data_IF_332591334685
#
_entry.id   IF_332591334685
#
_cell.length_a   1.000
_cell.length_b   1.000
_cell.length_c   1.000
_cell.angle_alpha   90.00
_cell.angle_beta   90.00
_cell.angle_gamma   90.00
#
_symmetry.space_group_name_H-M   'P 1'
#
loop_
_entity.id
_entity.type
_entity.pdbx_description
1 polymer ?
#
# COMPACT_ATOMS: atom_id res chain seq x y z
N UNK A 1 72.78 -0.51 43.78
CA UNK A 1 71.04 0.11 44.07
C UNK A 1 70.24 -1.59 43.42
N UNK A 2 69.92 -2.38 44.40
CA UNK A 2 69.17 -3.44 44.03
C UNK A 2 67.81 -3.04 43.63
N UNK A 3 66.65 -3.56 42.75
CA UNK A 3 65.43 -3.20 42.56
C UNK A 3 65.10 -4.77 42.89
N UNK A 4 63.89 -4.67 44.23
CA UNK A 4 63.19 -5.72 44.32
C UNK A 4 61.65 -5.83 43.58
N UNK A 5 61.73 -7.12 43.08
CA UNK A 5 60.60 -7.18 42.26
C UNK A 5 59.95 -8.27 43.43
N UNK A 6 59.14 -7.87 43.96
CA UNK A 6 57.91 -8.49 44.76
C UNK A 6 56.50 -7.96 44.24
N UNK A 7 55.44 -8.84 43.82
CA UNK A 7 54.25 -8.51 43.79
C UNK A 7 53.77 -8.36 42.28
N UNK A 8 53.82 -9.53 41.46
CA UNK A 8 52.56 -10.17 40.24
C UNK A 8 51.43 -10.32 41.11
N UNK A 9 50.74 -9.76 41.18
CA UNK A 9 48.90 -10.52 41.28
C UNK A 9 48.74 -10.33 39.87
N UNK A 10 48.55 -12.27 39.82
CA UNK A 10 47.88 -12.73 38.56
C UNK A 10 46.03 -12.97 38.91
N UNK A 11 46.03 -11.56 38.30
CA UNK A 11 43.91 -11.61 38.18
C UNK A 11 43.78 -12.88 37.08
N UNK A 12 43.33 -13.44 37.92
CA UNK A 12 42.98 -15.04 37.03
C UNK A 12 41.30 -13.95 36.87
N UNK A 13 41.29 -13.77 35.78
CA UNK A 13 39.63 -13.29 35.12
C UNK A 13 38.96 -14.56 34.37
N UNK A 14 38.40 -15.20 35.27
CA UNK A 14 37.44 -16.17 35.13
C UNK A 14 35.66 -15.29 34.61
N UNK A 15 36.85 -15.80 32.71
CA UNK A 15 34.80 -15.13 31.79
C UNK A 15 34.18 -16.69 31.68
N UNK A 16 33.32 -16.24 32.54
CA UNK A 16 31.95 -17.45 32.79
C UNK A 16 31.34 -16.93 31.50
N UNK A 17 31.73 -17.92 30.31
CA UNK A 17 31.00 -17.82 29.18
C UNK A 17 29.28 -18.83 29.51
N UNK A 18 28.59 -17.59 30.04
CA UNK A 18 27.40 -18.12 30.05
C UNK A 18 26.69 -18.24 28.78
N UNK A 19 26.37 -19.17 28.80
CA UNK A 19 25.59 -19.40 27.18
C UNK A 19 24.15 -19.21 27.21
N UNK A 20 23.89 -17.80 26.68
CA UNK A 20 22.50 -17.50 27.04
C UNK A 20 21.49 -18.54 26.00
N UNK A 21 21.45 -19.65 26.41
CA UNK A 21 20.31 -20.40 25.28
C UNK A 21 19.09 -19.30 25.31
N UNK A 22 19.05 -18.43 24.04
CA UNK A 22 18.02 -17.98 23.24
C UNK A 22 16.92 -19.31 22.58
N UNK A 23 16.09 -19.57 23.44
CA UNK A 23 15.05 -20.49 22.85
C UNK A 23 14.37 -19.69 22.00
N UNK A 24 14.86 -20.37 20.85
CA UNK A 24 14.36 -20.62 19.54
C UNK A 24 12.62 -20.30 19.72
N UNK A 25 11.95 -19.10 19.81
CA UNK A 25 10.71 -19.11 20.09
C UNK A 25 10.02 -19.55 18.45
N UNK A 26 9.29 -20.58 18.29
CA UNK A 26 8.60 -21.09 17.28
C UNK A 26 7.87 -20.06 17.17
N UNK A 27 7.63 -19.37 16.12
CA UNK A 27 6.45 -18.71 15.93
C UNK A 27 5.54 -19.36 14.51
N UNK A 28 4.51 -19.97 15.39
CA UNK A 28 3.27 -20.63 14.72
C UNK A 28 2.72 -19.15 14.16
N UNK A 29 2.32 -19.28 12.44
CA UNK A 29 2.00 -18.35 11.73
C UNK A 29 0.27 -18.68 12.38
N UNK A 30 -0.12 -17.74 13.15
CA UNK A 30 -2.16 -17.73 13.14
C UNK A 30 -2.58 -16.61 12.08
N UNK A 31 -3.42 -17.22 11.26
CA UNK A 31 -4.11 -16.49 9.72
C UNK A 31 -5.16 -16.54 10.62
N UNK A 32 -5.73 -14.98 10.53
CA UNK A 32 -7.27 -14.36 10.63
C UNK A 32 -7.66 -13.41 9.66
N UNK A 33 -8.81 -13.61 9.24
CA UNK A 33 -9.38 -12.81 8.40
C UNK A 33 -9.98 -11.61 9.04
N UNK A 34 -9.45 -10.28 8.66
CA UNK A 34 -9.68 -8.81 8.95
C UNK A 34 -11.04 -8.41 8.22
N UNK A 35 -11.62 -8.85 7.37
CA UNK A 35 -12.90 -8.41 6.29
C UNK A 35 -12.75 -9.31 5.22
N UNK A 36 -14.06 -9.30 4.98
CA UNK A 36 -14.67 -9.80 3.21
C UNK A 36 -15.11 -8.64 2.61
N UNK A 37 -15.02 -8.99 1.19
CA UNK A 37 -15.71 -7.88 0.48
C UNK A 37 -16.51 -8.82 0.06
N UNK A 38 -17.76 -7.84 -0.36
CA UNK A 38 -19.26 -8.11 -0.47
C UNK A 38 -19.73 -7.19 -1.23
N UNK A 39 -19.40 -6.61 -2.69
CA UNK A 39 -19.31 -5.54 -3.41
C UNK A 39 -19.67 -4.69 -3.43
N UNK A 40 -20.51 -4.20 -1.98
CA UNK A 40 -20.31 -2.84 -1.71
C UNK A 40 -19.17 -2.42 -1.20
N UNK A 41 -18.26 -2.92 -0.62
CA UNK A 41 -17.13 -2.28 0.19
C UNK A 41 -16.11 -2.88 -0.64
N UNK A 42 -16.42 -2.84 -2.13
CA UNK A 42 -15.21 -3.51 -2.75
C UNK A 42 -15.43 -4.92 -3.67
N UNK A 43 -14.74 -5.15 -4.56
CA UNK A 43 -14.90 -6.80 -4.91
C UNK A 43 -13.46 -7.06 -5.94
N UNK A 44 -13.06 -8.03 -6.02
CA UNK A 44 -11.70 -8.58 -6.83
C UNK A 44 -10.43 -7.68 -6.19
N UNK A 45 -9.82 -7.69 -4.88
CA UNK A 45 -8.95 -7.05 -3.83
C UNK A 45 -7.73 -7.97 -4.97
N UNK A 46 -7.54 -9.01 -5.80
CA UNK A 46 -6.69 -9.97 -5.99
C UNK A 46 -5.14 -9.89 -5.96
N UNK A 47 -4.87 -8.16 -7.22
CA UNK A 47 -3.81 -8.14 -7.41
C UNK A 47 -3.02 -6.38 -6.55
N UNK A 48 -3.49 -6.16 -5.88
CA UNK A 48 -3.25 -5.39 -4.68
C UNK A 48 -2.49 -5.93 -3.40
N UNK A 49 -1.04 -5.52 -2.89
CA UNK A 49 -0.66 -5.60 -2.31
C UNK A 49 -1.29 -4.85 -0.81
N UNK A 50 -1.10 -5.02 0.05
CA UNK A 50 -1.60 -4.13 1.27
C UNK A 50 -0.04 -3.59 1.61
N UNK A 51 -0.36 -1.99 1.66
CA UNK A 51 0.67 -1.37 1.97
C UNK A 51 0.35 -0.54 3.27
N UNK A 52 1.55 -0.86 4.59
CA UNK A 52 0.72 -0.06 5.91
C UNK A 52 1.36 1.64 5.79
N UNK A 53 0.00 2.51 6.12
CA UNK A 53 0.35 3.83 6.48
C UNK A 53 1.19 4.00 7.74
N UNK A 54 1.63 5.33 8.08
CA UNK A 54 2.22 6.12 9.46
C UNK A 54 1.23 5.76 10.37
N UNK A 55 0.04 5.78 10.30
CA UNK A 55 -1.17 5.60 11.08
C UNK A 55 -1.07 3.69 11.73
N UNK A 56 -0.36 3.02 11.12
CA UNK A 56 -0.18 1.63 11.34
C UNK A 56 -1.36 0.97 10.81
N UNK A 57 -2.50 1.34 9.98
CA UNK A 57 -3.24 1.12 9.02
C UNK A 57 -2.89 0.55 7.77
N UNK A 58 -3.03 -0.67 7.05
CA UNK A 58 -3.34 -1.40 6.25
C UNK A 58 -3.99 -0.46 5.29
N UNK A 59 -3.51 0.08 4.13
CA UNK A 59 -4.18 0.13 2.80
C UNK A 59 -4.38 -0.87 1.33
N UNK A 60 -5.46 -0.76 0.81
CA UNK A 60 -5.32 -1.55 -0.21
C UNK A 60 -6.51 -0.79 -1.16
N UNK A 61 -6.54 -1.66 -2.81
CA UNK A 61 -7.13 -1.21 -3.27
C UNK A 61 -8.11 -2.44 -3.61
N UNK A 62 -9.45 -2.20 -4.32
CA UNK A 62 -9.89 -3.18 -5.34
C UNK A 62 -10.70 -3.05 -6.84
N UNK A 63 -10.04 -4.08 -7.66
CA UNK A 63 -10.66 -3.22 -8.99
C UNK A 63 -11.83 -3.05 -9.06
N UNK A 64 -12.84 -3.34 -8.58
CA UNK A 64 -14.38 -3.31 -8.73
C UNK A 64 -15.17 -3.21 -7.29
N UNK A 65 -16.48 -3.01 -7.10
CA UNK A 65 -17.02 -3.04 -6.34
C UNK A 65 -17.24 -1.30 -5.94
N UNK A 66 -18.30 -1.31 -4.84
CA UNK A 66 -18.08 0.19 -4.21
C UNK A 66 -19.59 0.43 -4.50
N UNK A 67 -20.07 1.62 -4.27
CA UNK A 67 -21.30 1.59 -4.15
C UNK A 67 -22.17 2.38 -5.55
N UNK A 68 -21.45 3.14 -6.17
CA UNK A 68 -21.52 3.70 -7.49
C UNK A 68 -22.02 2.26 -8.70
N UNK A 69 -22.90 2.40 -8.90
CA UNK A 69 -24.14 1.63 -9.72
C UNK A 69 -23.83 1.47 -11.27
N UNK A 70 -23.33 2.81 -12.07
CA UNK A 70 -23.30 2.72 -13.15
C UNK A 70 -22.39 3.57 -13.92
N UNK A 71 -21.65 2.92 -14.74
CA UNK A 71 -20.45 3.27 -15.81
C UNK A 71 -18.73 3.40 -15.95
N UNK A 72 -18.63 2.19 -15.10
CA UNK A 72 -18.00 1.23 -15.13
C UNK A 72 -17.35 0.15 -15.91
N UNK A 73 -16.44 -0.10 -16.90
CA UNK A 73 -16.93 -0.36 -18.29
C UNK A 73 -16.29 -1.82 -18.24
N UNK A 74 -15.98 -2.25 -17.46
CA UNK A 74 -15.68 -3.78 -17.11
C UNK A 74 -16.48 -5.01 -17.14
N UNK A 75 -17.83 -4.97 -16.42
CA UNK A 75 -19.42 -5.65 -16.00
C UNK A 75 -19.93 -5.01 -15.71
N UNK A 76 -21.74 -5.32 -16.20
CA UNK A 76 -21.87 -4.64 -15.25
C UNK A 76 -22.95 -5.02 -13.67
N UNK A 77 -21.63 -5.64 -13.45
CA UNK A 77 -21.45 -6.34 -11.99
C UNK A 77 -20.50 -5.82 -11.23
N UNK A 78 -19.34 -5.08 -12.10
CA UNK A 78 -18.12 -4.53 -11.79
C UNK A 78 -18.16 -2.87 -11.94
N UNK A 79 -18.63 -2.30 -10.25
CA UNK A 79 -18.23 -1.20 -9.71
C UNK A 79 -17.00 -0.10 -10.20
N UNK A 80 -16.36 0.71 -10.00
CA UNK A 80 -15.66 1.53 -10.14
C UNK A 80 -14.54 0.90 -9.33
N UNK A 81 -14.48 0.25 -8.46
CA UNK A 81 -13.47 -0.06 -7.55
C UNK A 81 -13.08 0.95 -6.13
N UNK A 82 -12.47 0.59 -5.08
CA UNK A 82 -12.93 1.22 -4.17
C UNK A 82 -10.90 1.53 -3.61
N UNK A 83 -10.61 2.53 -2.72
CA UNK A 83 -9.59 2.70 -2.00
C UNK A 83 -10.24 2.19 -0.55
N UNK A 84 -9.63 1.61 -0.15
CA UNK A 84 -9.94 0.94 1.50
C UNK A 84 -8.69 0.78 2.56
N UNK A 85 -9.15 1.00 3.91
CA UNK A 85 -8.20 1.29 5.02
C UNK A 85 -8.62 0.14 6.10
N UNK A 86 -7.80 -0.41 6.49
CA UNK A 86 -8.07 -1.52 7.70
C UNK A 86 -7.07 -1.78 8.67
N UNK A 87 -7.70 -1.29 9.76
CA UNK A 87 -6.72 -1.82 10.84
C UNK A 87 -6.68 -2.93 11.45
N UNK A 88 -5.41 -3.45 12.05
CA UNK A 88 -4.91 -4.40 12.70
C UNK A 88 -5.98 -5.14 13.82
N UNK A 89 -6.80 -4.62 14.16
CA UNK A 89 -7.77 -4.80 15.01
C UNK A 89 -8.92 -5.66 14.06
N UNK A 90 -9.16 -5.41 12.46
CA UNK A 90 -10.17 -5.73 11.74
C UNK A 90 -11.34 -4.51 11.63
N UNK A 91 -11.15 -3.75 11.93
CA UNK A 91 -12.07 -2.16 11.77
C UNK A 91 -11.94 -1.96 10.38
N UNK A 92 -12.49 -2.27 9.10
CA UNK A 92 -12.73 -1.84 8.02
C UNK A 92 -13.18 -0.60 7.88
N UNK A 93 -12.85 0.35 6.72
CA UNK A 93 -13.33 1.12 5.95
C UNK A 93 -13.25 1.73 4.76
N UNK A 94 -14.42 2.24 4.25
CA UNK A 94 -14.13 2.48 2.41
C UNK A 94 -13.58 4.05 2.65
N UNK A 95 -12.36 4.06 2.25
CA UNK A 95 -11.46 5.59 1.79
C UNK A 95 -12.29 6.48 1.55
N UNK A 96 -12.13 5.68 -0.31
CA UNK A 96 -12.19 6.23 -1.38
C UNK A 96 -13.09 5.48 -2.34
N UNK A 97 -14.22 5.91 -3.14
CA UNK A 97 -14.88 5.24 -4.40
C UNK A 97 -14.40 5.87 -5.80
N UNK A 98 -14.11 4.80 -6.25
CA UNK A 98 -13.94 5.30 -7.74
C UNK A 98 -14.98 5.81 -8.34
N UNK A 99 -15.50 6.77 -9.17
CA UNK A 99 -16.65 7.16 -10.11
C UNK A 99 -16.68 7.33 -11.90
N UNK A 100 -15.64 6.63 -12.07
CA UNK A 100 -15.03 6.56 -13.25
C UNK A 100 -15.41 7.75 -14.15
N UNK A 101 -15.45 9.10 -13.31
CA UNK A 101 -15.16 10.39 -14.16
C UNK A 101 -13.82 11.22 -14.16
N UNK A 102 -13.66 11.50 -13.31
CA UNK A 102 -11.95 12.51 -13.60
C UNK A 102 -10.99 11.59 -12.77
N UNK A 103 -11.92 10.96 -11.50
CA UNK A 103 -10.93 10.78 -10.58
C UNK A 103 -10.77 8.65 -11.19
N UNK A 104 -10.85 8.80 -12.11
CA UNK A 104 -10.66 7.30 -13.08
C UNK A 104 -11.48 5.84 -12.35
N UNK A 105 -11.44 4.82 -12.40
CA UNK A 105 -11.91 3.61 -12.09
C UNK A 105 -10.56 2.27 -12.44
N UNK A 106 -11.32 1.44 -11.76
CA UNK A 106 -10.42 0.61 -12.21
C UNK A 106 -8.42 0.63 -11.49
N UNK A 107 -8.58 0.58 -10.33
CA UNK A 107 -7.48 1.44 -9.82
C UNK A 107 -6.79 0.26 -9.80
N UNK A 108 -5.26 0.32 -10.21
CA UNK A 108 -4.09 -0.26 -10.49
C UNK A 108 -4.07 -1.37 -9.07
N UNK A 109 -2.58 -1.99 -9.79
CA UNK A 109 -2.68 -3.06 -8.57
C UNK A 109 -1.91 -2.77 -7.25
N UNK A 110 -1.67 -2.00 -6.65
CA UNK A 110 -1.77 -1.13 -5.21
C UNK A 110 -1.35 -0.15 -5.09
N UNK A 111 -1.39 0.38 -3.66
CA UNK A 111 -0.64 1.51 -3.35
C UNK A 111 0.61 1.40 -3.04
N UNK A 112 1.70 2.67 -3.08
CA UNK A 112 2.80 3.04 -2.39
C UNK A 112 2.91 4.05 -1.06
N UNK A 113 3.56 4.17 0.01
CA UNK A 113 3.50 5.01 0.92
C UNK A 113 4.33 6.25 0.31
N UNK A 114 4.49 7.38 0.19
CA UNK A 114 5.22 8.41 -0.06
C UNK A 114 6.09 8.85 1.11
N UNK A 115 6.68 9.84 0.35
CA UNK A 115 7.62 9.95 1.89
C UNK A 115 7.06 11.08 2.81
N UNK A 116 5.66 11.58 2.14
CA UNK A 116 4.72 12.68 2.82
C UNK A 116 3.95 12.20 3.67
N UNK A 117 3.71 10.90 3.50
CA UNK A 117 2.72 10.32 4.54
C UNK A 117 1.49 9.95 3.54
N UNK A 118 1.51 10.49 2.43
CA UNK A 118 0.56 9.98 1.47
C UNK A 118 0.71 8.71 0.95
N UNK A 119 -0.92 8.35 0.19
CA UNK A 119 -0.55 7.06 -0.44
C UNK A 119 -0.57 7.38 -1.75
N UNK A 120 0.14 6.48 -3.28
CA UNK A 120 -0.21 7.11 -4.46
C UNK A 120 -0.40 5.74 -4.89
N UNK A 121 -0.88 5.86 -6.77
CA UNK A 121 -1.60 4.94 -7.10
C UNK A 121 -1.99 5.18 -8.52
N UNK A 122 -2.25 4.10 -9.28
CA UNK A 122 -2.97 4.64 -10.82
C UNK A 122 -4.24 4.24 -11.10
N UNK A 123 -4.88 4.51 -11.88
CA UNK A 123 -5.87 3.89 -12.44
C UNK A 123 -5.37 2.84 -13.57
N UNK A 124 -6.66 2.18 -14.43
CA UNK A 124 -6.39 1.91 -15.72
C UNK A 124 -7.10 2.23 -16.40
N UNK A 125 -8.36 3.24 -16.19
CA UNK A 125 -9.61 4.03 -17.00
C UNK A 125 -10.06 5.10 -15.85
N UNK A 126 -10.67 5.77 -17.14
CA UNK A 126 -11.42 6.91 -16.03
C UNK A 126 -10.31 8.46 -16.86
N UNK A 127 -10.38 9.34 -15.92
CA UNK A 127 -9.67 10.57 -16.16
C UNK A 127 -10.25 11.58 -16.91
N UNK A 128 -9.89 12.80 -16.96
CA UNK A 128 -9.92 14.08 -17.46
C UNK A 128 -9.86 13.79 -18.98
N UNK A 129 -8.94 13.40 -19.66
CA UNK A 129 -8.53 12.89 -21.02
C UNK A 129 -9.44 11.93 -21.65
N UNK A 130 -11.01 12.04 -22.50
CA UNK A 130 -11.60 10.93 -23.46
C UNK A 130 -11.09 11.12 -24.36
N UNK A 131 -10.02 10.65 -24.49
CA UNK A 131 -8.27 10.69 -25.64
C UNK A 131 -8.62 9.09 -26.18
N UNK A 132 -9.14 8.43 -25.03
CA UNK A 132 -9.54 6.75 -25.26
C UNK A 132 -10.61 6.68 -25.22
N UNK A 133 -10.99 7.57 -25.92
CA UNK A 133 -12.68 7.17 -26.09
C UNK A 133 -13.61 6.94 -24.80
N UNK A 134 -14.93 6.08 -25.04
CA UNK A 134 -15.44 5.93 -23.74
C UNK A 134 -14.85 5.58 -21.86
N UNK A 135 -13.58 4.77 -22.26
CA UNK A 135 -13.10 4.11 -20.98
C UNK A 135 -12.17 5.10 -20.27
N UNK A 136 -11.35 6.40 -20.87
CA UNK A 136 -10.69 7.02 -21.04
C UNK A 136 -8.73 6.38 -20.85
N UNK A 137 -8.17 7.22 -20.25
CA UNK A 137 -6.64 6.37 -20.44
C UNK A 137 -6.27 6.05 -19.07
N UNK A 138 -6.74 6.23 -18.15
CA UNK A 138 -6.11 6.16 -16.89
C UNK A 138 -5.53 7.35 -16.10
N UNK A 139 -4.91 7.74 -15.18
CA UNK A 139 -4.29 8.66 -14.45
C UNK A 139 -3.54 8.02 -12.85
N UNK A 140 -2.60 8.99 -12.40
CA UNK A 140 -1.82 9.10 -11.41
C UNK A 140 -2.70 9.86 -10.31
N UNK A 141 -2.83 8.64 -9.49
CA UNK A 141 -3.49 9.90 -8.21
C UNK A 141 -2.77 9.83 -7.07
N UNK A 142 -2.88 10.73 -5.78
CA UNK A 142 -2.59 10.90 -4.44
C UNK A 142 -3.72 10.93 -3.39
N UNK A 143 -3.71 10.04 -2.58
CA UNK A 143 -4.55 10.18 -0.99
C UNK A 143 -4.12 10.13 0.03
N UNK A 144 -4.49 11.25 0.71
CA UNK A 144 -4.10 10.87 1.92
C UNK A 144 -5.08 9.97 3.10
N UNK A 145 -4.33 9.43 4.30
CA UNK A 145 -5.16 8.55 4.98
C UNK A 145 -6.28 9.05 5.76
N UNK A 146 -6.90 10.34 5.64
CA UNK A 146 -8.05 10.59 5.64
C UNK A 146 -9.23 10.96 4.74
N UNK A 147 -8.66 10.43 3.23
CA UNK A 147 -9.55 10.27 2.01
C UNK A 147 -9.43 11.36 1.36
N UNK A 148 -8.71 12.58 1.46
CA UNK A 148 -8.67 13.58 0.36
C UNK A 148 -7.73 13.13 -0.99
N UNK A 149 -8.31 12.88 -1.79
CA UNK A 149 -8.21 12.53 -3.09
C UNK A 149 -7.81 13.14 -4.22
N UNK A 150 -6.58 13.48 -4.45
CA UNK A 150 -6.07 14.07 -5.74
C UNK A 150 -5.24 13.51 -6.77
N UNK A 151 -6.04 14.16 -8.27
CA UNK A 151 -5.97 13.36 -9.00
C UNK A 151 -4.33 14.15 -9.43
N UNK A 152 -3.18 13.67 -10.13
CA UNK A 152 -1.76 14.21 -10.17
C UNK A 152 -1.51 13.99 -11.88
N UNK A 153 -2.18 13.28 -12.41
CA UNK A 153 -1.67 13.35 -13.92
C UNK A 153 -3.08 12.41 -14.39
N UNK A 154 -3.13 12.86 -15.48
CA UNK A 154 -4.25 12.17 -16.41
C UNK A 154 -3.20 11.73 -17.41
N UNK A 155 -3.54 10.50 -18.06
CA UNK A 155 -3.28 9.81 -19.55
C UNK A 155 -3.79 10.43 -20.68
N UNK A 156 -3.05 10.55 -21.56
CA UNK A 156 -3.79 11.14 -22.51
C UNK A 156 -3.23 10.24 -24.20
N UNK A 157 -4.17 9.84 -25.21
CA UNK A 157 -3.54 8.78 -25.80
C UNK A 157 -2.19 8.51 -26.75
N UNK A 158 -1.45 9.69 -26.73
CA UNK A 158 0.02 10.06 -26.93
C UNK A 158 0.98 9.66 -26.03
N UNK A 159 0.78 9.64 -24.63
CA UNK A 159 1.28 9.49 -23.33
C UNK A 159 1.11 7.58 -23.05
N UNK A 160 0.61 7.10 -23.38
CA UNK A 160 0.03 5.35 -22.83
C UNK A 160 -0.62 5.72 -22.55
N UNK A 161 -1.71 4.56 -22.42
CA UNK A 161 -2.84 4.28 -21.78
C UNK A 161 -2.91 3.37 -21.17
N UNK A 162 -4.04 3.09 -20.49
CA UNK A 162 -3.82 1.90 -18.77
C UNK A 162 -2.80 1.79 -17.91
N UNK A 163 -2.87 2.73 -17.61
CA UNK A 163 -1.53 2.32 -16.77
C UNK A 163 -1.43 1.07 -15.56
N UNK A 164 -1.07 -0.03 -15.59
CA UNK A 164 -1.65 -1.45 -15.14
C UNK A 164 -0.29 -1.71 -13.87
N UNK A 165 0.24 -1.27 -13.31
CA UNK A 165 1.89 -1.44 -12.79
C UNK A 165 1.86 -0.17 -11.26
N UNK A 166 2.72 -0.98 -10.01
CA UNK A 166 2.86 0.02 -9.11
C UNK A 166 4.05 0.86 -9.62
N UNK A 167 3.59 1.81 -8.74
CA UNK A 167 4.34 3.18 -8.95
C UNK A 167 5.74 2.77 -7.90
N UNK A 168 6.82 3.82 -8.06
CA UNK A 168 7.92 3.45 -7.23
C UNK A 168 8.18 5.21 -7.09
N UNK A 169 8.83 5.49 -6.01
CA UNK A 169 9.21 6.52 -5.31
C UNK A 169 10.79 6.56 -4.93
N UNK A 170 11.54 7.15 -5.90
CA UNK A 170 12.92 7.22 -6.25
C UNK A 170 13.70 8.27 -5.34
N UNK A 171 14.75 8.25 -5.09
CA UNK A 171 15.53 8.41 -3.51
C UNK A 171 15.88 9.93 -4.05
N UNK A 172 15.14 10.61 -5.05
CA UNK A 172 14.93 12.16 -5.16
C UNK A 172 13.87 12.34 -5.33
N UNK A 173 12.82 11.69 -4.47
CA UNK A 173 11.27 11.71 -4.14
C UNK A 173 10.40 11.78 -5.60
N UNK A 174 11.01 11.75 -6.72
CA UNK A 174 10.48 11.28 -7.95
C UNK A 174 9.13 10.07 -7.66
N UNK A 175 8.47 9.75 -8.99
CA UNK A 175 7.23 8.68 -8.68
C UNK A 175 7.93 8.39 -10.33
N UNK A 176 7.85 7.18 -10.40
CA UNK A 176 7.92 6.42 -11.90
C UNK A 176 6.92 5.32 -11.75
#
# INVERSE_FOLDING_TARGET
MKVDWKGAFLVAAFCVAGAIATSAQTFTPVFKTLANFDTTNGAHPQWAPLVQGLDGAFYGTTAGGGLHESGCFRSPDDDCGVIYRITSDGTFSTLYEFTNGIDGSGPGPGLILGTDGSLYGSNSAGGEAHACGQIGCGAIFKITSSGTFTTLYDFIHSDSANPNSNLVQATNGMYY
#
